data_IF_332595444797
#
_entry.id   IF_332595444797
#
_cell.length_a   1.000
_cell.length_b   1.000
_cell.length_c   1.000
_cell.angle_alpha   90.00
_cell.angle_beta   90.00
_cell.angle_gamma   90.00
#
_symmetry.space_group_name_H-M   'P 1'
#
loop_
_entity.id
_entity.type
_entity.pdbx_description
1 polymer ?
#
# COMPACT_ATOMS: atom_id res chain seq x y z
N UNK A 1 -6.01 -27.74 13.95
CA UNK A 1 -5.03 -26.69 14.64
C UNK A 1 -4.43 -26.42 12.81
N UNK A 2 -5.13 -25.70 12.12
CA UNK A 2 -4.84 -25.36 11.16
C UNK A 2 -3.41 -24.53 10.86
N UNK A 3 -2.24 -25.30 10.82
CA UNK A 3 -0.87 -24.23 10.38
C UNK A 3 -0.84 -23.21 9.81
N UNK A 4 -1.10 -21.97 10.05
CA UNK A 4 -1.35 -20.64 8.93
C UNK A 4 -0.26 -20.81 8.65
N UNK A 5 -0.27 -20.59 6.93
CA UNK A 5 0.61 -19.74 6.24
C UNK A 5 1.61 -18.83 6.80
N UNK A 6 2.81 -18.83 7.22
CA UNK A 6 3.42 -18.15 7.57
C UNK A 6 4.58 -17.24 6.51
N UNK A 7 4.64 -16.36 6.28
CA UNK A 7 5.51 -15.72 4.90
C UNK A 7 6.77 -16.05 4.93
N UNK A 8 7.61 -16.41 3.95
CA UNK A 8 9.33 -15.91 3.94
C UNK A 8 9.46 -14.74 4.15
N UNK A 9 10.59 -14.63 4.59
CA UNK A 9 10.99 -13.20 4.78
C UNK A 9 12.37 -12.73 3.94
N UNK A 10 12.43 -12.18 2.95
CA UNK A 10 13.38 -12.16 2.36
C UNK A 10 14.16 -10.72 1.83
N UNK A 11 15.60 -10.55 1.57
CA UNK A 11 16.04 -9.28 1.02
C UNK A 11 15.83 -9.00 -0.14
N UNK A 12 15.60 -8.50 -1.28
CA UNK A 12 16.13 -8.55 -2.38
C UNK A 12 16.19 -6.96 -3.07
N UNK A 13 17.89 -7.33 -3.84
CA UNK A 13 18.36 -6.20 -4.41
C UNK A 13 17.62 -5.70 -5.39
N UNK A 14 17.55 -4.63 -5.64
CA UNK A 14 16.36 -3.90 -6.38
C UNK A 14 17.06 -2.88 -7.23
N UNK A 15 18.75 -2.15 -6.77
CA UNK A 15 20.15 -1.51 -7.40
C UNK A 15 21.06 -1.51 -6.44
N UNK A 16 22.15 -0.86 -7.01
CA UNK A 16 23.66 -1.09 -6.41
C UNK A 16 23.20 -0.79 -4.77
N UNK A 17 23.53 -1.34 -4.04
CA UNK A 17 23.70 -0.84 -2.35
C UNK A 17 22.05 -0.40 -2.15
N UNK A 18 20.85 -1.06 -2.52
CA UNK A 18 19.98 -0.89 -2.12
C UNK A 18 19.15 -2.60 -2.51
N UNK A 19 18.74 -2.84 -1.07
CA UNK A 19 17.79 -4.34 -0.77
C UNK A 19 16.42 -3.70 -0.19
N UNK A 20 15.12 -4.87 -0.73
CA UNK A 20 13.95 -4.05 0.02
C UNK A 20 13.96 -5.83 0.65
N UNK A 21 13.05 -5.36 1.77
CA UNK A 21 12.43 -6.52 2.53
C UNK A 21 11.40 -7.01 1.45
N UNK A 22 10.83 -8.08 1.26
CA UNK A 22 9.66 -8.55 1.31
C UNK A 22 9.37 -9.90 1.87
N UNK A 23 8.02 -9.60 2.27
CA UNK A 23 7.11 -11.08 2.71
C UNK A 23 6.63 -11.59 1.85
N UNK A 24 6.84 -13.27 1.47
CA UNK A 24 5.52 -13.90 0.64
C UNK A 24 5.00 -14.72 1.37
N UNK A 25 3.48 -14.55 1.07
CA UNK A 25 2.89 -15.81 1.43
C UNK A 25 2.60 -17.08 0.04
N UNK A 26 2.99 -17.89 -0.25
CA UNK A 26 2.45 -18.69 -1.14
C UNK A 26 1.07 -20.04 -0.85
N UNK A 27 0.42 -19.84 -2.15
CA UNK A 27 -0.65 -21.06 -1.54
C UNK A 27 -0.30 -22.17 -1.24
N UNK A 28 -1.22 -22.97 -0.71
CA UNK A 28 -0.63 -24.41 -0.30
C UNK A 28 -1.27 -25.26 -1.43
N UNK A 29 -0.37 -25.90 -1.97
CA UNK A 29 0.58 -27.42 -3.03
C UNK A 29 -0.25 -26.69 -4.26
N UNK A 30 0.66 -25.11 -4.04
CA UNK A 30 1.14 -24.66 -5.12
C UNK A 30 1.43 -25.54 -6.79
N UNK A 31 0.62 -24.98 -7.32
CA UNK A 31 0.49 -25.61 -8.98
C UNK A 31 1.83 -24.31 -9.72
N UNK A 32 1.62 -24.77 -11.15
CA UNK A 32 2.64 -24.40 -11.98
C UNK A 32 2.23 -22.40 -11.89
N UNK A 33 3.63 -22.11 -12.27
CA UNK A 33 3.11 -20.10 -12.34
C UNK A 33 1.43 -19.91 -13.63
N UNK A 34 1.15 -18.83 -13.12
CA UNK A 34 -0.22 -18.82 -13.59
C UNK A 34 -1.59 -19.56 -13.63
N UNK A 35 -1.65 -20.64 -12.70
CA UNK A 35 -2.66 -21.43 -12.82
C UNK A 35 -3.56 -21.43 -11.65
N UNK A 36 -3.48 -20.49 -10.80
CA UNK A 36 -3.97 -20.23 -9.85
C UNK A 36 -4.79 -18.89 -9.63
N UNK A 37 -4.78 -18.38 -10.99
CA UNK A 37 -5.04 -16.25 -11.14
C UNK A 37 -4.13 -15.64 -11.04
N UNK A 38 -4.25 -14.06 -10.77
CA UNK A 38 -3.07 -13.20 -10.63
C UNK A 38 -2.63 -13.14 -9.23
N UNK A 39 -1.53 -12.83 -8.68
CA UNK A 39 -0.80 -12.92 -8.09
C UNK A 39 -0.58 -11.31 -7.40
N UNK A 40 -0.52 -10.78 -6.22
CA UNK A 40 -0.70 -9.71 -6.08
C UNK A 40 0.85 -9.43 -5.02
N UNK A 41 1.21 -8.00 -5.46
CA UNK A 41 2.14 -7.34 -4.52
C UNK A 41 1.22 -5.90 -3.60
N UNK A 42 1.70 -6.15 -2.39
CA UNK A 42 1.23 -5.48 -1.88
C UNK A 42 2.17 -4.07 -1.25
N UNK A 43 1.26 -2.78 -1.00
CA UNK A 43 2.53 -1.69 -0.97
C UNK A 43 2.14 -0.80 0.07
N UNK A 44 3.03 -0.76 1.21
CA UNK A 44 2.41 -0.23 2.35
C UNK A 44 2.11 1.68 2.42
N UNK A 45 1.48 2.22 3.02
CA UNK A 45 1.54 3.83 3.57
C UNK A 45 2.65 4.35 3.97
N UNK A 46 2.69 5.88 4.15
CA UNK A 46 3.64 6.74 4.78
C UNK A 46 3.47 6.08 6.21
N UNK A 47 5.07 5.85 6.27
CA UNK A 47 5.46 5.84 7.97
C UNK A 47 4.73 4.39 8.91
N UNK A 48 4.42 3.52 7.18
CA UNK A 48 3.93 1.65 7.36
C UNK A 48 4.83 1.08 7.31
N UNK A 49 4.89 -0.13 7.05
CA UNK A 49 5.58 -1.50 6.78
C UNK A 49 4.49 -2.48 6.13
N UNK A 50 5.07 -3.96 4.99
CA UNK A 50 4.70 -4.87 4.83
C UNK A 50 4.01 -5.48 5.87
N UNK A 51 4.15 -5.67 7.21
CA UNK A 51 3.34 -6.49 8.26
C UNK A 51 1.77 -6.23 8.31
N UNK A 52 1.82 -4.32 7.96
CA UNK A 52 0.31 -4.20 8.10
C UNK A 52 -0.34 -4.58 6.89
N UNK A 53 0.03 -5.51 6.21
CA UNK A 53 -0.72 -6.58 5.50
C UNK A 53 -0.81 -8.08 5.22
N UNK A 54 -0.45 -8.33 6.55
CA UNK A 54 -0.09 -9.56 6.66
C UNK A 54 -2.02 -10.46 7.21
N UNK A 55 -2.50 -9.87 7.76
CA UNK A 55 -3.78 -10.13 7.53
C UNK A 55 -4.41 -10.52 6.09
N UNK A 56 -4.33 -9.70 5.35
CA UNK A 56 -4.92 -9.75 3.62
C UNK A 56 -4.07 -10.80 3.13
N UNK A 57 -2.48 -10.87 2.91
CA UNK A 57 -1.77 -11.58 2.28
C UNK A 57 -1.99 -13.34 2.72
N UNK A 58 -1.86 -13.22 4.05
CA UNK A 58 -2.26 -14.46 4.47
C UNK A 58 -3.54 -15.35 3.88
N UNK A 59 -4.33 -14.67 3.95
CA UNK A 59 -6.16 -14.54 3.11
C UNK A 59 -6.14 -14.93 1.69
N UNK A 60 -5.50 -14.40 1.18
CA UNK A 60 -4.87 -14.24 -0.18
C UNK A 60 -4.47 -15.82 -0.49
N UNK A 61 -3.33 -16.12 0.04
CA UNK A 61 -2.85 -17.23 0.07
C UNK A 61 -3.53 -18.55 0.52
N UNK A 62 -4.27 -18.49 1.28
CA UNK A 62 -5.24 -19.19 1.53
C UNK A 62 -6.69 -19.80 0.46
N UNK A 63 -6.96 -18.21 -0.44
CA UNK A 63 -7.31 -18.46 -1.58
C UNK A 63 -7.08 -18.97 -2.69
N UNK A 64 -5.51 -19.65 -2.29
CA UNK A 64 -4.59 -20.36 -3.39
C UNK A 64 -3.92 -19.00 -4.23
N UNK A 65 -3.84 -17.53 -4.04
CA UNK A 65 -3.49 -16.50 -4.61
C UNK A 65 -1.58 -16.67 -3.99
N UNK A 66 -0.69 -16.27 -4.57
CA UNK A 66 0.62 -15.88 -4.38
C UNK A 66 0.30 -14.40 -4.42
N UNK A 67 0.57 -14.25 -3.16
CA UNK A 67 0.72 -12.44 -2.42
C UNK A 67 1.75 -12.34 -2.07
N UNK A 68 2.79 -11.10 -2.41
CA UNK A 68 3.90 -10.31 -1.22
C UNK A 68 3.72 -9.00 -1.15
N UNK A 69 4.28 -8.61 -0.14
CA UNK A 69 4.15 -7.18 0.35
C UNK A 69 5.62 -6.86 0.98
N UNK A 70 6.10 -5.54 0.32
CA UNK A 70 7.44 -4.71 0.54
C UNK A 70 7.10 -4.01 1.62
N UNK A 71 8.50 -4.08 1.99
CA UNK A 71 8.91 -2.54 3.20
C UNK A 71 9.51 -1.92 1.54
N UNK A 72 9.13 -0.85 1.57
CA UNK A 72 9.63 0.46 0.78
C UNK A 72 10.59 0.81 0.93
N UNK A 73 11.68 1.82 0.68
CA UNK A 73 12.83 2.46 0.46
C UNK A 73 12.44 3.01 2.11
N UNK A 74 13.79 3.33 3.09
CA UNK A 74 13.44 3.95 3.81
C UNK A 74 12.60 3.58 5.45
N UNK A 75 11.73 2.35 5.11
CA UNK A 75 10.71 1.89 5.62
C UNK A 75 11.23 0.58 6.26
N UNK A 76 10.56 0.14 7.61
CA UNK A 76 10.72 -0.81 7.58
C UNK A 76 12.02 -1.57 8.32
N UNK A 77 12.22 -2.96 7.65
CA UNK A 77 13.58 -3.84 7.82
C UNK A 77 14.19 -3.39 6.36
N UNK A 78 13.64 -2.25 4.98
CA UNK A 78 14.49 -2.12 3.89
C UNK A 78 15.84 -1.14 4.26
N UNK A 79 16.62 -1.04 2.99
CA UNK A 79 17.75 0.00 3.31
C UNK A 79 17.13 1.31 3.27
N UNK A 80 17.86 2.23 3.79
CA UNK A 80 17.35 3.64 4.17
C UNK A 80 17.94 4.50 3.46
N UNK A 81 18.19 4.88 2.00
CA UNK A 81 19.18 5.41 1.13
C UNK A 81 18.90 7.48 1.87
N UNK A 82 19.61 7.82 1.79
CA UNK A 82 19.85 9.75 2.10
C UNK A 82 18.40 10.39 0.89
N UNK A 83 18.36 9.54 0.02
CA UNK A 83 17.50 10.11 -1.39
C UNK A 83 17.10 9.08 -1.90
N UNK A 84 16.15 10.16 -3.14
CA UNK A 84 15.21 8.91 -3.81
C UNK A 84 13.94 8.45 -3.37
N UNK A 85 13.35 9.55 -2.65
CA UNK A 85 12.19 9.48 -2.27
C UNK A 85 11.00 9.79 -3.53
N UNK A 86 11.65 10.03 -4.47
CA UNK A 86 10.17 10.79 -4.99
C UNK A 86 9.89 9.34 -5.89
N UNK A 87 8.07 9.70 -6.17
CA UNK A 87 7.64 8.66 -6.79
C UNK A 87 8.36 7.83 -8.33
N UNK A 88 8.68 8.81 -8.84
CA UNK A 88 9.65 7.25 -10.08
C UNK A 88 10.37 6.69 -9.75
N UNK A 89 11.54 7.29 -8.50
CA UNK A 89 12.68 6.26 -8.04
C UNK A 89 11.94 4.88 -7.38
N UNK A 90 10.86 5.22 -6.85
CA UNK A 90 10.19 4.16 -5.83
C UNK A 90 9.30 3.57 -7.16
N UNK A 91 8.53 4.06 -7.86
CA UNK A 91 8.37 3.24 -9.11
C UNK A 91 8.92 2.30 -9.69
N UNK A 92 10.42 2.76 -10.08
CA UNK A 92 11.48 2.03 -10.52
C UNK A 92 11.83 0.90 -9.60
N UNK A 93 11.98 0.90 -8.03
CA UNK A 93 12.35 -0.01 -7.13
C UNK A 93 10.79 -1.00 -7.20
N UNK A 94 9.95 -0.58 -7.20
CA UNK A 94 9.16 -1.88 -7.66
C UNK A 94 9.28 -2.34 -8.74
N UNK A 95 9.62 -2.07 -9.89
CA UNK A 95 9.80 -2.55 -11.07
C UNK A 95 10.80 -3.17 -11.38
N UNK A 96 12.43 -3.10 -10.62
CA UNK A 96 13.31 -3.92 -10.28
C UNK A 96 12.86 -4.96 -9.36
N UNK A 97 12.13 -4.80 -8.28
CA UNK A 97 11.68 -6.13 -7.57
C UNK A 97 10.79 -6.99 -8.20
N UNK A 98 9.95 -6.59 -8.92
CA UNK A 98 8.94 -7.15 -9.79
C UNK A 98 9.46 -8.43 -10.95
N UNK A 99 10.85 -7.90 -11.24
CA UNK A 99 11.84 -9.10 -12.01
C UNK A 99 12.48 -9.70 -11.19
N UNK A 100 12.64 -9.51 -10.19
CA UNK A 100 13.63 -10.20 -8.98
C UNK A 100 12.55 -11.65 -8.58
N UNK A 101 11.06 -11.19 -8.54
CA UNK A 101 10.04 -12.08 -7.54
C UNK A 101 10.10 -13.16 -8.30
N UNK A 102 9.99 -12.98 -9.42
CA UNK A 102 10.45 -14.28 -10.42
C UNK A 102 9.33 -14.51 -11.06
N UNK A 103 8.61 -16.14 -11.55
CA UNK A 103 7.84 -16.41 -12.82
C UNK A 103 6.13 -16.43 -11.75
N UNK A 104 5.96 -16.61 -10.78
CA UNK A 104 4.78 -16.41 -10.10
C UNK A 104 4.29 -15.22 -9.85
N UNK A 105 5.19 -14.13 -9.99
CA UNK A 105 4.76 -12.72 -9.47
C UNK A 105 4.82 -11.68 -10.78
N UNK A 106 4.63 -12.62 -12.06
CA UNK A 106 4.37 -11.76 -13.36
C UNK A 106 3.33 -11.36 -13.63
N UNK A 107 3.05 -9.85 -13.90
CA UNK A 107 1.90 -9.17 -13.87
C UNK A 107 1.39 -9.35 -13.05
N UNK A 108 1.47 -9.08 -11.56
CA UNK A 108 0.65 -8.82 -10.42
C UNK A 108 -0.42 -7.76 -10.50
N UNK A 109 -1.93 -7.90 -9.99
CA UNK A 109 -2.57 -6.73 -9.34
C UNK A 109 -1.68 -6.06 -8.51
N UNK A 110 -1.50 -4.81 -8.48
CA UNK A 110 -1.01 -4.01 -7.25
C UNK A 110 -1.41 -3.62 -6.13
N UNK A 111 -1.69 -4.04 -4.88
CA UNK A 111 -2.23 -2.70 -4.12
C UNK A 111 -1.41 -2.01 -3.49
N UNK A 112 -2.13 -0.90 -3.09
CA UNK A 112 -1.98 -0.02 -2.49
C UNK A 112 -2.05 0.84 -0.95
N UNK A 113 -1.83 1.10 -0.49
CA UNK A 113 -3.04 1.82 0.94
C UNK A 113 -2.25 3.25 1.12
N UNK A 114 -3.23 4.58 1.28
CA UNK A 114 -2.46 5.65 2.01
C UNK A 114 -1.73 5.82 0.68
N UNK A 115 -0.72 6.36 0.96
CA UNK A 115 0.74 7.14 0.21
C UNK A 115 1.29 5.77 -0.92
N UNK A 116 1.19 4.53 -0.45
CA UNK A 116 1.54 3.54 -1.09
C UNK A 116 0.27 3.30 -2.35
N UNK A 117 -0.89 4.17 -2.56
CA UNK A 117 -1.71 4.19 -3.59
C UNK A 117 -1.84 5.15 -4.42
N UNK A 118 -1.00 6.52 -4.19
CA UNK A 118 0.00 6.97 -4.87
C UNK A 118 0.90 6.49 -5.65
N UNK A 119 1.70 5.68 -5.01
CA UNK A 119 3.03 4.98 -5.66
C UNK A 119 2.49 3.84 -6.49
N UNK A 120 1.70 2.96 -6.24
CA UNK A 120 0.63 1.93 -7.27
C UNK A 120 0.12 3.02 -8.39
N UNK A 121 -0.54 4.13 -7.79
CA UNK A 121 -0.74 4.77 -9.28
C UNK A 121 0.18 5.19 -10.05
N UNK A 122 1.09 5.86 -9.98
CA UNK A 122 2.18 6.33 -10.29
C UNK A 122 2.94 5.22 -11.60
N UNK A 123 3.04 3.84 -10.31
CA UNK A 123 3.70 2.68 -11.16
C UNK A 123 2.96 2.18 -12.28
N UNK A 124 1.55 2.51 -12.18
CA UNK A 124 0.56 1.44 -13.56
C UNK A 124 0.87 2.71 -14.51
N UNK A 125 0.44 4.12 -14.01
CA UNK A 125 1.17 5.00 -15.22
C UNK A 125 2.52 4.91 -15.94
N UNK A 126 3.39 4.91 -15.63
CA UNK A 126 4.88 3.87 -15.90
C UNK A 126 5.01 3.19 -16.24
N UNK A 127 4.19 1.93 -15.65
CA UNK A 127 4.54 1.00 -16.43
C UNK A 127 3.32 -0.23 -16.37
N UNK A 128 2.47 -0.05 -17.62
CA UNK A 128 1.13 -0.59 -17.58
C UNK A 128 1.37 -1.88 -18.14
N UNK A 129 2.71 -2.41 -18.51
CA UNK A 129 2.40 -3.46 -18.73
C UNK A 129 3.17 -4.61 -18.21
N UNK A 130 3.04 -4.22 -17.18
CA UNK A 130 4.07 -4.86 -15.35
C UNK A 130 2.75 -5.62 -14.31
N UNK A 131 1.97 -4.81 -14.88
CA UNK A 131 0.70 -5.32 -13.73
C UNK A 131 -0.89 -5.60 -15.28
N UNK A 132 -1.51 -6.05 -14.28
CA UNK A 132 -2.96 -6.39 -15.25
C UNK A 132 -4.14 -5.57 -13.93
N UNK A 133 -3.67 -4.40 -13.06
CA UNK A 133 -4.33 -3.83 -12.32
C UNK A 133 -4.11 -3.61 -11.04
N UNK A 134 -4.65 -2.06 -10.45
CA UNK A 134 -3.97 -1.56 -9.29
C UNK A 134 -5.54 -2.08 -8.42
N UNK A 135 -5.13 -1.77 -6.87
CA UNK A 135 -6.02 -1.75 -6.10
C UNK A 135 -5.69 0.02 -5.32
N UNK A 136 -6.61 0.67 -4.76
CA UNK A 136 -5.99 1.38 -4.03
C UNK A 136 -6.95 1.76 -2.99
N UNK A 137 -6.31 1.68 -2.04
CA UNK A 137 -6.84 1.39 -0.20
C UNK A 137 -6.71 2.57 0.07
N UNK A 138 -8.21 3.55 0.96
CA UNK A 138 -7.69 4.80 1.20
C UNK A 138 -6.85 5.74 0.73
N UNK A 139 -6.16 6.32 -0.75
CA UNK A 139 -5.28 6.71 -1.07
C UNK A 139 -5.50 7.10 -2.51
N UNK A 140 -4.74 7.72 -3.44
CA UNK A 140 -4.53 8.36 -4.63
C UNK A 140 -5.40 8.93 -5.24
N UNK A 141 -6.46 9.66 -4.19
CA UNK A 141 -7.94 9.97 -4.81
C UNK A 141 -7.23 11.78 -4.51
N UNK A 142 -6.64 12.26 -4.09
CA UNK A 142 -6.95 13.78 -3.66
C UNK A 142 -5.35 14.50 -4.07
N UNK A 143 -5.52 15.74 -4.67
CA UNK A 143 -4.29 15.96 -5.00
C UNK A 143 -4.26 17.49 -3.66
N UNK A 144 -3.04 16.83 -2.99
CA UNK A 144 -2.80 17.65 -1.63
C UNK A 144 -2.29 19.26 -1.67
N UNK A 145 -1.77 19.36 -2.48
CA UNK A 145 -1.79 20.86 -3.01
C UNK A 145 -3.25 21.62 -3.07
N UNK A 146 -4.12 20.63 -3.15
CA UNK A 146 -5.87 21.41 -3.38
C UNK A 146 -6.20 21.24 -1.55
N UNK A 147 -5.82 20.69 -1.03
CA UNK A 147 -6.45 20.13 0.18
C UNK A 147 -5.58 21.01 1.41
N UNK A 148 -4.09 21.41 0.99
CA UNK A 148 -3.50 22.31 1.91
C UNK A 148 -3.13 23.64 1.30
N UNK A 149 -3.60 25.11 1.24
CA UNK A 149 -3.24 25.91 0.65
C UNK A 149 -1.58 26.01 0.36
N UNK A 150 -0.65 25.53 1.39
CA UNK A 150 0.72 26.11 1.16
C UNK A 150 1.15 24.32 1.86
N UNK A 151 2.43 24.45 1.56
CA UNK A 151 3.53 23.25 2.11
C UNK A 151 3.61 23.22 3.64
N UNK A 152 4.02 24.31 3.95
CA UNK A 152 4.15 24.63 5.71
C UNK A 152 2.66 24.11 6.75
N UNK A 153 1.64 24.42 5.72
CA UNK A 153 0.53 24.51 6.64
C UNK A 153 0.46 22.35 6.44
N UNK A 154 0.78 22.19 5.62
CA UNK A 154 0.29 20.37 4.98
C UNK A 154 1.56 19.47 6.20
N UNK A 155 2.45 20.60 6.00
CA UNK A 155 3.55 20.01 6.83
C UNK A 155 3.62 19.59 8.24
N UNK A 156 3.07 20.91 8.84
CA UNK A 156 2.35 21.12 10.38
C UNK A 156 1.30 20.24 11.08
N UNK A 157 0.64 19.92 9.59
CA UNK A 157 -0.74 18.94 9.63
C UNK A 157 -0.37 17.37 9.85
N UNK A 158 0.55 17.27 9.13
CA UNK A 158 1.12 15.31 8.68
C UNK A 158 1.80 15.38 9.19
N UNK A 159 2.90 15.95 9.93
CA UNK A 159 4.32 15.61 10.19
C UNK A 159 4.59 14.82 11.82
N UNK A 160 5.22 13.89 11.35
CA UNK A 160 4.91 12.90 12.99
C UNK A 160 5.49 13.08 13.62
N UNK A 161 4.80 13.07 14.78
CA UNK A 161 5.31 12.98 16.13
C UNK A 161 6.22 12.38 16.59
N UNK A 162 7.53 13.30 17.73
CA UNK A 162 8.89 12.90 18.39
C UNK A 162 8.51 11.75 19.02
N UNK A 163 8.54 10.66 18.40
CA UNK A 163 8.13 8.96 19.16
C UNK A 163 10.10 8.24 19.50
N UNK A 164 10.70 8.79 18.79
CA UNK A 164 12.55 8.48 18.84
C UNK A 164 12.22 8.63 20.89
N UNK A 165 12.77 7.17 21.60
CA UNK A 165 12.86 6.89 23.01
C UNK A 165 11.36 6.88 23.74
N UNK A 166 10.44 7.05 22.97
CA UNK A 166 9.07 6.59 23.93
C UNK A 166 9.35 5.23 24.25
N UNK A 167 8.45 4.86 25.73
CA UNK A 167 8.39 3.81 25.97
C UNK A 167 8.05 2.79 25.29
N UNK A 168 8.19 1.22 24.82
CA UNK A 168 7.36 0.58 24.02
C UNK A 168 5.81 0.75 24.63
N UNK A 169 5.77 0.03 25.72
CA UNK A 169 4.65 0.17 26.38
C UNK A 169 3.40 1.43 26.73
N UNK A 170 4.04 2.41 26.46
CA UNK A 170 3.17 3.65 25.68
C UNK A 170 2.40 3.42 24.83
N UNK A 171 3.02 3.02 23.91
CA UNK A 171 3.02 2.93 22.23
C UNK A 171 2.04 1.37 21.62
N UNK A 172 2.22 0.49 22.99
CA UNK A 172 1.84 -0.58 23.06
C UNK A 172 0.29 -0.31 23.10
N UNK A 173 0.04 0.78 24.58
CA UNK A 173 -1.09 1.24 25.03
C UNK A 173 -1.96 2.04 24.50
N UNK A 174 -1.59 2.86 23.44
CA UNK A 174 -1.99 3.92 22.56
C UNK A 174 -2.78 2.79 21.50
N UNK A 175 -1.82 1.78 20.80
CA UNK A 175 -2.26 1.21 19.57
C UNK A 175 -3.72 0.22 20.44
N UNK A 176 -3.69 -0.26 21.81
CA UNK A 176 -4.67 -1.28 22.09
C UNK A 176 -5.74 -0.53 22.35
N UNK A 177 -6.02 1.04 22.97
CA UNK A 177 -6.64 1.46 23.36
C UNK A 177 -7.78 2.37 22.32
N UNK A 178 -6.64 3.32 20.68
CA UNK A 178 -7.37 3.36 19.98
C UNK A 178 -7.81 2.65 18.52
N UNK A 179 -7.40 1.36 18.77
CA UNK A 179 -7.52 0.29 17.68
C UNK A 179 -8.07 -0.69 18.12
N UNK A 180 -9.04 -0.84 19.03
CA UNK A 180 -9.29 -1.94 20.02
C UNK A 180 -10.58 -2.99 19.74
N UNK A 181 -10.71 -3.01 17.85
CA UNK A 181 -11.51 -3.58 17.43
C UNK A 181 -10.16 -4.47 16.53
N UNK A 182 -9.00 -4.10 16.26
CA UNK A 182 -8.09 -4.18 15.48
C UNK A 182 -7.72 -5.70 15.64
N UNK A 183 -7.54 -6.50 14.88
CA UNK A 183 -6.87 -7.96 14.81
C UNK A 183 -5.29 -8.15 15.53
N UNK A 184 -5.36 -9.04 16.58
CA UNK A 184 -4.05 -8.85 16.94
C UNK A 184 -2.49 -9.27 15.61
N UNK A 185 -2.61 -9.17 14.39
CA UNK A 185 -2.33 -9.22 13.43
C UNK A 185 -1.68 -7.73 12.85
N UNK A 186 -2.57 -6.85 13.18
CA UNK A 186 -2.99 -5.66 12.70
C UNK A 186 -2.34 -5.05 13.82
N UNK A 187 -2.54 -5.16 15.34
CA UNK A 187 -1.70 -4.75 16.43
C UNK A 187 -0.58 -5.12 16.16
N UNK A 188 0.33 -6.38 15.64
CA UNK A 188 1.63 -6.43 15.80
C UNK A 188 2.05 -6.01 14.49
N UNK A 189 1.81 -5.81 13.56
CA UNK A 189 1.84 -4.95 12.23
C UNK A 189 2.27 -3.09 12.72
N UNK A 190 1.81 -3.13 13.33
CA UNK A 190 1.31 -1.69 13.63
C UNK A 190 2.58 -1.38 14.75
N UNK A 191 3.39 -2.37 15.53
CA UNK A 191 4.12 -2.35 16.05
C UNK A 191 5.36 -2.68 15.44
N UNK A 192 5.37 -3.45 14.44
CA UNK A 192 6.37 -3.37 13.17
C UNK A 192 6.95 -2.01 12.63
N UNK A 193 6.40 -0.52 13.05
CA UNK A 193 6.73 0.40 12.31
C UNK A 193 7.78 0.56 12.70
N UNK A 194 8.61 0.15 14.37
CA UNK A 194 9.26 0.60 15.07
C UNK A 194 10.73 -0.37 14.96
N UNK A 195 11.55 0.06 15.11
CA UNK A 195 12.58 -0.51 15.95
C UNK A 195 12.35 -1.17 17.64
N UNK A 196 12.80 -2.05 17.95
CA UNK A 196 12.59 -2.09 19.57
C UNK A 196 13.82 -1.84 20.07
N UNK A 197 14.29 -0.86 20.62
CA UNK A 197 15.63 -1.08 21.63
C UNK A 197 15.70 -1.81 22.69
N UNK A 198 16.86 -2.33 22.93
CA UNK A 198 17.38 -2.83 24.39
C UNK A 198 16.67 -2.46 25.77
N UNK A 199 16.48 -1.50 25.79
CA UNK A 199 16.22 -0.64 26.87
C UNK A 199 14.35 -0.57 26.66
N UNK A 200 14.12 -1.15 25.99
CA UNK A 200 12.21 -1.36 25.67
C UNK A 200 11.63 0.39 25.01
N UNK A 201 13.04 0.99 24.85
CA UNK A 201 11.99 2.04 23.88
C UNK A 201 11.89 1.87 22.22
N UNK A 202 11.59 2.53 21.88
CA UNK A 202 11.29 2.54 20.12
C UNK A 202 11.39 3.73 19.69
N UNK A 203 12.17 3.48 17.83
CA UNK A 203 12.64 3.97 17.30
C UNK A 203 12.24 3.78 15.79
N UNK A 204 11.23 4.84 15.08
CA UNK A 204 10.92 5.09 13.82
C UNK A 204 11.96 4.18 12.81
N UNK A 205 10.98 3.75 12.03
CA UNK A 205 12.11 2.60 11.36
C UNK A 205 12.58 3.92 10.35
N UNK A 206 11.56 5.19 10.03
CA UNK A 206 11.80 5.99 8.83
C UNK A 206 11.73 7.27 9.38
N UNK A 207 12.64 7.86 9.12
CA UNK A 207 13.01 8.82 9.73
C UNK A 207 11.96 10.11 9.75
N UNK A 208 12.51 11.14 10.63
CA UNK A 208 10.78 12.51 10.20
C UNK A 208 12.02 13.12 9.17
N UNK A 209 13.29 13.28 8.57
CA UNK A 209 13.59 13.84 7.41
C UNK A 209 13.17 13.15 5.80
N UNK A 210 13.15 11.40 6.40
CA UNK A 210 12.61 10.72 4.51
C UNK A 210 11.25 11.02 4.73
N UNK A 211 10.40 11.30 5.87
CA UNK A 211 8.75 11.68 6.19
C UNK A 211 8.80 12.75 5.44
N UNK A 212 9.66 13.20 5.69
CA UNK A 212 9.43 15.38 5.15
C UNK A 212 9.50 15.07 3.69
N UNK A 213 10.97 14.21 3.08
CA UNK A 213 10.64 13.93 1.80
C UNK A 213 10.09 13.24 1.16
N UNK A 214 9.22 12.68 1.61
CA UNK A 214 8.49 11.93 0.91
C UNK A 214 6.88 12.43 0.82
N UNK A 215 6.36 13.32 1.88
CA UNK A 215 5.17 14.04 1.52
C UNK A 215 5.56 15.14 1.06
N UNK A 216 6.48 15.55 0.82
CA UNK A 216 6.91 16.98 -0.07
C UNK A 216 6.33 15.90 -1.45
N UNK A 217 6.74 15.49 -1.72
CA UNK A 217 6.57 14.60 -3.12
C UNK A 217 4.61 14.25 -3.21
N UNK A 218 4.86 13.49 -2.08
CA UNK A 218 2.92 13.55 -2.01
C UNK A 218 2.24 15.06 -2.29
N UNK A 219 2.66 16.24 -1.48
CA UNK A 219 2.10 17.22 -1.69
C UNK A 219 2.46 17.95 -3.36
N UNK A 220 3.61 17.75 -3.94
CA UNK A 220 3.48 18.10 -5.15
C UNK A 220 2.80 16.93 -6.40
N UNK A 221 2.54 15.84 -6.37
CA UNK A 221 2.05 14.54 -7.11
C UNK A 221 0.60 15.63 -7.14
N UNK A 222 0.36 15.63 -8.99
CA UNK A 222 -1.07 15.66 -9.50
C UNK A 222 -1.43 14.41 -9.43
N UNK A 223 -2.37 13.59 -8.53
CA UNK A 223 -2.80 12.40 -9.08
C UNK A 223 -4.15 12.42 -9.78
N UNK A 224 -4.76 13.48 -10.00
CA UNK A 224 -6.03 14.03 -10.82
C UNK A 224 -5.49 13.93 -12.39
N UNK A 225 -4.35 13.82 -12.86
CA UNK A 225 -3.50 14.59 -13.99
C UNK A 225 -3.09 12.41 -13.86
N UNK A 226 -2.44 11.92 -13.21
CA UNK A 226 -2.27 9.95 -13.20
C UNK A 226 -3.57 9.57 -13.00
N UNK A 227 -4.12 9.88 -12.98
CA UNK A 227 -6.35 9.26 -13.43
C UNK A 227 -6.46 9.15 -14.87
N UNK A 228 -6.24 10.43 -15.24
CA UNK A 228 -6.19 10.53 -17.13
C UNK A 228 -4.93 10.06 -17.91
N UNK A 229 -4.59 9.30 -17.37
CA UNK A 229 -3.24 8.87 -18.06
C UNK A 229 -3.14 7.00 -17.86
N UNK A 230 -3.88 6.58 -16.65
CA UNK A 230 -4.28 5.51 -16.39
C UNK A 230 -4.51 4.53 -17.85
N UNK A 231 -4.05 3.16 -17.86
CA UNK A 231 -4.09 2.45 -18.97
C UNK A 231 -4.46 0.81 -18.35
N UNK A 232 -4.64 0.68 -17.02
CA UNK A 232 -5.06 -0.35 -16.64
C UNK A 232 -6.06 -0.89 -15.49
N UNK A 233 -6.96 -1.37 -15.44
CA UNK A 233 -8.04 -1.51 -14.76
C UNK A 233 -7.58 -1.25 -13.19
N UNK A 234 -8.56 -0.89 -12.46
CA UNK A 234 -8.50 -0.24 -11.00
C UNK A 234 -9.55 -0.52 -10.26
N UNK A 235 -9.57 -0.69 -9.24
CA UNK A 235 -10.68 -0.91 -7.57
C UNK A 235 -10.06 -0.09 -7.15
N UNK A 236 -11.03 1.22 -6.50
CA UNK A 236 -10.85 2.14 -5.62
C UNK A 236 -11.94 1.70 -4.32
N UNK A 237 -10.51 1.92 -3.17
CA UNK A 237 -11.75 1.64 -1.63
C UNK A 237 -11.23 2.82 -1.40
N UNK A 238 -12.04 3.74 -1.26
CA UNK A 238 -11.50 4.60 0.05
C UNK A 238 -12.63 4.61 0.79
N UNK A 239 -12.09 4.86 2.29
CA UNK A 239 -12.89 4.31 3.47
C UNK A 239 -13.56 6.06 4.12
N UNK A 240 -15.00 5.60 4.42
CA UNK A 240 -15.78 6.70 4.78
C UNK A 240 -15.06 6.85 6.20
N UNK A 241 -14.80 8.35 6.65
CA UNK A 241 -14.57 8.36 7.98
C UNK A 241 -15.64 9.64 8.53
N UNK A 242 -16.47 9.65 7.89
CA UNK A 242 -18.10 10.63 8.09
C UNK A 242 -17.81 11.72 7.71
N UNK A 243 -18.74 13.01 8.45
CA UNK A 243 -18.60 14.28 7.67
C UNK A 243 -17.88 14.95 7.80
N UNK A 244 -16.51 14.63 7.46
CA UNK A 244 -15.92 15.88 7.84
C UNK A 244 -14.92 16.09 5.95
N UNK A 245 -14.20 17.37 5.97
CA UNK A 245 -13.96 17.92 4.82
C UNK A 245 -12.62 17.06 4.26
N UNK A 246 -12.38 16.19 4.43
CA UNK A 246 -11.25 14.81 4.07
C UNK A 246 -12.56 14.35 3.46
N UNK A 247 -13.14 13.48 4.11
CA UNK A 247 -14.18 12.20 3.51
C UNK A 247 -14.70 13.73 2.29
N UNK A 248 -15.06 14.42 2.27
CA UNK A 248 -15.62 15.14 1.20
C UNK A 248 -14.78 15.46 0.03
N UNK A 249 -13.62 15.84 0.64
CA UNK A 249 -12.23 15.73 -0.45
C UNK A 249 -12.16 14.00 -1.28
N UNK A 250 -12.26 12.86 -0.65
CA UNK A 250 -12.07 11.57 -1.11
C UNK A 250 -13.26 11.30 -2.02
N UNK A 251 -14.67 11.65 -2.04
CA UNK A 251 -15.88 11.55 -2.38
C UNK A 251 -15.72 12.27 -3.87
N UNK A 252 -15.49 13.41 -4.23
CA UNK A 252 -15.19 14.82 -5.15
C UNK A 252 -13.70 13.91 -5.48
N UNK A 253 -13.01 12.83 -5.46
CA UNK A 253 -11.74 12.49 -5.84
C UNK A 253 -11.90 11.16 -6.30
N UNK A 254 -12.60 10.36 -5.46
CA UNK A 254 -13.17 9.14 -6.37
C UNK A 254 -14.23 8.91 -7.80
N UNK A 255 -14.92 10.36 -7.58
CA UNK A 255 -15.89 10.54 -8.49
C UNK A 255 -15.28 11.25 -10.33
N UNK A 256 -13.82 11.97 -9.42
CA UNK A 256 -12.88 12.60 -10.72
C UNK A 256 -12.56 11.13 -11.32
N UNK A 257 -11.45 10.20 -10.44
CA UNK A 257 -11.00 9.31 -10.87
C UNK A 257 -11.59 8.43 -12.07
N UNK A 258 -13.35 8.07 -11.66
CA UNK A 258 -14.15 7.44 -11.92
C UNK A 258 -14.63 8.15 -13.30
N UNK A 259 -14.87 9.40 -13.47
CA UNK A 259 -15.02 9.82 -14.50
C UNK A 259 -13.70 10.06 -15.90
N UNK A 260 -12.38 9.94 -15.02
CA UNK A 260 -11.42 9.66 -15.85
C UNK A 260 -11.17 8.62 -16.51
N UNK A 261 -11.48 7.65 -15.69
CA UNK A 261 -11.10 5.88 -16.20
C UNK A 261 -12.46 6.09 -17.02
N UNK A 262 -13.71 6.09 -17.00
CA UNK A 262 -14.86 6.23 -18.14
C UNK A 262 -14.39 6.99 -19.39
N UNK A 263 -13.95 8.18 -19.46
CA UNK A 263 -13.47 8.96 -20.53
C UNK A 263 -12.51 8.20 -21.44
N UNK A 264 -11.38 7.64 -20.33
CA UNK A 264 -10.56 6.71 -21.11
C UNK A 264 -10.94 5.45 -21.65
N UNK A 265 -11.84 4.82 -21.47
CA UNK A 265 -12.58 3.24 -21.53
C UNK A 265 -11.75 2.51 -20.61
N UNK A 266 -11.04 2.77 -19.57
CA UNK A 266 -10.61 2.04 -18.65
C UNK A 266 -11.56 1.60 -17.38
N UNK A 267 -11.40 -0.05 -17.40
CA UNK A 267 -12.52 -0.67 -16.52
C UNK A 267 -11.60 -0.15 -14.57
N UNK A 268 -12.86 0.69 -13.95
CA UNK A 268 -12.51 0.37 -12.98
C UNK A 268 -14.26 0.55 -12.50
N UNK A 269 -14.09 0.74 -10.12
CA UNK A 269 -15.02 0.08 -9.86
C UNK A 269 -14.53 1.14 -8.85
N UNK A 270 -15.49 1.74 -7.67
CA UNK A 270 -15.35 1.75 -6.99
C UNK A 270 -16.31 1.05 -5.23
N UNK A 271 -15.51 0.76 -4.17
CA UNK A 271 -16.33 0.08 -3.46
C UNK A 271 -15.91 0.80 -1.43
N UNK A 272 -16.93 1.46 -1.29
CA UNK A 272 -16.78 2.23 0.11
C UNK A 272 -16.50 1.12 1.16
N UNK A 273 -15.88 1.46 2.13
CA UNK A 273 -15.72 0.80 3.51
C UNK A 273 -15.80 1.56 4.82
N UNK A 274 -16.52 1.11 5.42
CA UNK A 274 -16.71 1.61 7.08
C UNK A 274 -15.26 1.26 7.68
N UNK A 275 -14.96 2.34 8.58
CA UNK A 275 -13.69 2.13 9.66
C UNK A 275 -12.63 3.10 9.25
N UNK A 276 -11.39 2.68 9.70
CA UNK A 276 -10.05 3.58 9.85
C UNK A 276 -9.43 3.64 9.09
N UNK A 277 -8.23 4.61 8.70
CA UNK A 277 -7.79 4.69 7.54
C UNK A 277 -6.77 3.67 7.17
N UNK A 278 -6.59 2.59 8.04
CA UNK A 278 -5.71 1.55 7.92
C UNK A 278 -6.38 0.59 7.46
N UNK A 279 -8.09 0.48 7.40
CA UNK A 279 -8.70 -0.64 6.75
C UNK A 279 -8.19 -1.93 6.42
N UNK A 280 -6.87 -2.08 5.92
CA UNK A 280 -6.41 -3.49 5.86
C UNK A 280 -6.01 -4.41 6.73
N UNK A 281 -5.67 -3.32 7.73
CA UNK A 281 -4.77 -3.81 9.34
C UNK A 281 -6.28 -4.18 9.99
N UNK A 282 -7.56 -3.41 9.83
CA UNK A 282 -8.54 -3.01 10.79
C UNK A 282 -9.43 -4.22 10.30
N UNK A 283 -9.96 -4.82 9.07
CA UNK A 283 -10.89 -5.96 8.36
C UNK A 283 -10.21 -6.32 6.96
N UNK A 284 -8.75 -7.06 7.64
CA UNK A 284 -8.24 -7.77 6.52
C UNK A 284 -9.52 -8.67 5.54
N UNK A 285 -10.08 -8.93 5.84
CA UNK A 285 -11.29 -10.35 5.65
C UNK A 285 -12.13 -10.18 4.74
N UNK A 286 -12.90 -8.65 5.04
CA UNK A 286 -13.59 -8.15 4.18
C UNK A 286 -13.22 -7.22 3.30
N UNK A 287 -11.96 -6.87 3.82
CA UNK A 287 -10.66 -5.74 1.99
C UNK A 287 -10.85 -7.21 1.06
N UNK A 288 -9.81 -8.40 1.63
CA UNK A 288 -9.45 -9.26 1.05
C UNK A 288 -11.04 -9.95 0.05
N UNK A 289 -11.86 -9.99 0.28
CA UNK A 289 -13.17 -10.37 0.16
C UNK A 289 -13.91 -9.56 -1.19
N UNK A 290 -13.98 -8.27 -0.99
CA UNK A 290 -13.54 -7.42 -2.00
C UNK A 290 -13.15 -7.07 -3.26
N UNK A 291 -11.42 -7.47 -2.81
CA UNK A 291 -10.70 -7.82 -4.13
C UNK A 291 -10.36 -8.71 -4.63
N UNK A 292 -10.11 -9.93 -4.06
CA UNK A 292 -11.01 -11.48 -5.03
C UNK A 292 -12.10 -11.52 -5.61
N UNK A 293 -13.27 -10.70 -4.79
CA UNK A 293 -14.77 -10.92 -5.99
C UNK A 293 -14.53 -9.56 -7.03
N UNK A 294 -13.86 -8.47 -7.04
CA UNK A 294 -13.76 -7.87 -8.05
C UNK A 294 -12.99 -8.93 -9.35
N UNK A 295 -11.56 -9.55 -8.75
CA UNK A 295 -11.08 -10.16 -10.16
C UNK A 295 -11.70 -11.28 -10.36
N UNK A 296 -12.49 -12.32 -9.39
CA UNK A 296 -13.64 -13.57 -9.93
C UNK A 296 -14.65 -12.23 -11.03
N UNK A 297 -14.67 -11.16 -10.70
CA UNK A 297 -16.05 -10.92 -11.62
C UNK A 297 -15.04 -10.19 -12.60
N UNK A 298 -14.12 -10.15 -13.25
CA UNK A 298 -13.28 -10.27 -14.64
C UNK A 298 -12.94 -8.35 -14.13
N UNK A 299 -12.74 -7.64 -13.15
CA UNK A 299 -12.32 -6.77 -13.35
C UNK A 299 -10.70 -5.87 -13.95
N UNK A 300 -10.00 -7.24 -13.60
CA UNK A 300 -8.88 -7.25 -13.86
C UNK A 300 -8.13 -8.14 -14.90
N UNK A 301 -9.27 -8.65 -15.62
CA UNK A 301 -9.04 -9.86 -17.28
C UNK A 301 -9.25 -9.00 -18.24
N UNK A 302 -9.23 -7.45 -18.60
CA UNK A 302 -9.10 -6.59 -19.70
C UNK A 302 -7.33 -6.80 -20.22
N UNK A 303 -7.32 -6.80 -21.58
CA UNK A 303 -5.94 -6.58 -22.41
C UNK A 303 -5.71 -4.97 -21.92
N UNK A 304 -5.10 -4.29 -21.66
CA UNK A 304 -4.51 -3.18 -21.74
C UNK A 304 -4.41 -2.63 -22.94
N UNK A 305 -5.74 -1.52 -23.02
CA UNK A 305 -5.85 -1.07 -24.29
C UNK A 305 -4.66 -0.44 -25.33
N UNK A 306 -4.97 -0.38 -26.53
CA UNK A 306 -3.37 -0.64 -27.03
C UNK A 306 -3.14 0.79 -27.19
#
# INVERSE_FOLDING_TARGET
MNEQAQPTDERITVAEGLELRVLRWLPKGSAAPGSDGAPFLLVHGLASNARLWDGVARRMADAGRFAAAVDLRGHGRSDKPESGYDFAVISGDLRALLAELGPHFERPIIAGQSWGAGVVLDFAVRYPDLTRGIVLVDGGLTDMADAFPTWDICWDRLAPPPLVGMPLSSVEGYFRTNHADWPEEGFEGSLANFEIRPDRTISPWLTRDHHKAILWEMFNQRTSDLWRQLRVPALIIPVDGGEGDWTKAKRAGADSAMAATQASGVPARTAWFQGDHDIHAQHPAELTDAILSADREGLFSGAVPA
#
